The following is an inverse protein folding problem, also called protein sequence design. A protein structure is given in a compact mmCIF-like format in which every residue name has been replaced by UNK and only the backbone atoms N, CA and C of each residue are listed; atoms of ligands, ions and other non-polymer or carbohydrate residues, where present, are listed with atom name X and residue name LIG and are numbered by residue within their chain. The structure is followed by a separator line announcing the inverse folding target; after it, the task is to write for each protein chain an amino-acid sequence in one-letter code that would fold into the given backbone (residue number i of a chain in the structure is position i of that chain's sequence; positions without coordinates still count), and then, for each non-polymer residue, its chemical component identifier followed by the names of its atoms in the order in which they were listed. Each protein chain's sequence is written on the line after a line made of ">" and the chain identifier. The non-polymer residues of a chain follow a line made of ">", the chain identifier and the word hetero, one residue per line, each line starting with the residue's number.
data_IF_898156117175
#
_entry.id   IF_898156117175
#
_cell.length_a   1.000
_cell.length_b   1.000
_cell.length_c   1.000
_cell.angle_alpha   90.00
_cell.angle_beta   90.00
_cell.angle_gamma   90.00
#
_symmetry.space_group_name_H-M   'P 1'
#
loop_
_entity.id
_entity.type
_entity.pdbx_description
1 polymer ?
#
# COMPACT_ATOMS: atom_id res chain seq x y z
N UNK A 1 -6.71 29.93 -17.38
CA UNK A 1 -5.83 28.75 -17.15
C UNK A 1 -5.55 28.29 -16.18
N UNK A 2 -5.16 29.48 -15.14
CA UNK A 2 -4.63 29.45 -14.10
C UNK A 2 -5.33 28.84 -12.77
N UNK A 3 -6.45 28.88 -12.53
CA UNK A 3 -7.66 28.76 -11.68
C UNK A 3 -8.17 27.04 -11.81
N UNK A 4 -7.49 26.09 -12.63
CA UNK A 4 -7.85 25.17 -13.18
C UNK A 4 -6.38 24.49 -12.47
N UNK A 5 -5.03 25.01 -12.41
CA UNK A 5 -4.28 24.76 -11.19
C UNK A 5 -4.74 24.34 -9.70
N UNK A 6 -5.47 25.70 -9.02
CA UNK A 6 -5.99 25.63 -7.95
C UNK A 6 -6.57 24.46 -7.59
N UNK A 7 -7.27 23.49 -8.36
CA UNK A 7 -8.26 22.55 -8.02
C UNK A 7 -7.68 21.28 -7.95
N UNK A 8 -6.42 21.28 -7.85
CA UNK A 8 -5.75 19.40 -7.57
C UNK A 8 -5.73 19.34 -5.92
N UNK A 9 -5.95 20.61 -4.88
CA UNK A 9 -6.08 19.97 -3.63
C UNK A 9 -6.35 18.36 -2.86
N UNK A 10 -7.50 17.82 -4.02
CA UNK A 10 -7.96 16.48 -3.67
C UNK A 10 -6.86 15.47 -3.99
N UNK A 11 -6.63 15.73 -5.40
CA UNK A 11 -5.56 14.82 -6.03
C UNK A 11 -4.52 14.62 -5.35
N UNK A 12 -3.72 15.58 -4.65
CA UNK A 12 -2.85 15.69 -3.67
C UNK A 12 -2.34 14.52 -2.38
N UNK A 13 -3.37 14.68 -1.77
CA UNK A 13 -3.62 14.09 -0.63
C UNK A 13 -3.48 12.54 -0.98
N UNK A 14 -4.98 12.37 -2.02
CA UNK A 14 -4.98 10.41 -2.69
C UNK A 14 -3.68 10.28 -3.34
N UNK A 15 -2.84 10.55 -4.32
CA UNK A 15 -1.97 10.32 -4.63
C UNK A 15 -0.65 10.33 -3.88
N UNK A 16 -0.59 11.31 -2.55
CA UNK A 16 0.39 10.63 -0.60
C UNK A 16 0.01 9.27 -0.34
N UNK A 17 -0.92 9.09 -0.38
CA UNK A 17 -1.38 7.65 0.71
C UNK A 17 -1.49 6.63 -0.30
N UNK A 18 -1.78 6.51 -1.54
CA UNK A 18 -1.20 5.59 -2.41
C UNK A 18 0.18 5.39 -2.52
N UNK A 19 1.18 6.57 -2.36
CA UNK A 19 2.77 6.60 -2.53
C UNK A 19 3.27 6.14 -0.84
N UNK A 20 2.93 6.33 -0.13
CA UNK A 20 3.09 5.72 1.33
C UNK A 20 2.72 4.18 1.82
N UNK A 21 1.54 4.03 1.21
CA UNK A 21 1.06 2.72 0.76
C UNK A 21 1.65 1.63 0.04
N UNK A 22 2.93 2.16 -0.98
CA UNK A 22 3.55 1.21 -2.01
C UNK A 22 4.89 1.19 -0.75
N UNK A 23 5.14 2.10 -0.16
CA UNK A 23 6.55 2.57 0.83
C UNK A 23 6.32 1.41 1.72
N UNK A 24 4.74 1.39 2.28
CA UNK A 24 4.80 0.34 3.28
C UNK A 24 4.60 -1.07 3.25
N UNK A 25 4.20 -1.24 2.20
CA UNK A 25 4.04 -2.79 1.65
C UNK A 25 5.64 -3.23 1.38
N UNK A 26 6.35 -2.17 1.23
CA UNK A 26 8.13 -2.78 0.63
C UNK A 26 8.30 -3.26 2.02
N UNK A 27 7.92 -2.06 3.49
CA UNK A 27 8.04 -2.40 4.76
C UNK A 27 7.84 -3.80 5.20
N UNK A 28 6.98 -4.56 4.91
CA UNK A 28 6.36 -5.45 5.26
C UNK A 28 7.00 -7.03 5.02
N UNK A 29 8.07 -6.57 3.03
CA UNK A 29 9.08 -7.62 2.91
C UNK A 29 9.95 -7.44 3.79
N UNK A 30 10.37 -6.43 4.33
CA UNK A 30 11.79 -5.94 4.98
C UNK A 30 11.55 -6.80 6.10
N UNK A 31 10.21 -6.64 7.11
CA UNK A 31 9.82 -6.84 8.34
C UNK A 31 9.93 -8.65 8.24
N UNK A 32 8.94 -9.23 7.15
CA UNK A 32 8.99 -10.62 6.66
C UNK A 32 10.29 -10.80 6.93
N UNK A 33 11.27 -10.35 6.11
CA UNK A 33 12.67 -10.74 5.97
C UNK A 33 13.42 -10.87 7.24
N UNK A 34 13.48 -9.51 8.15
CA UNK A 34 14.09 -9.58 9.46
C UNK A 34 13.22 -10.57 10.09
N UNK A 35 12.07 -11.08 10.43
CA UNK A 35 11.49 -12.59 11.25
C UNK A 35 11.99 -13.58 10.61
N UNK A 36 12.43 -13.39 9.45
CA UNK A 36 13.21 -15.17 8.50
C UNK A 36 14.87 -14.86 9.38
N UNK A 37 15.13 -13.93 9.06
CA UNK A 37 16.65 -13.41 9.94
C UNK A 37 16.71 -14.16 10.98
N UNK A 38 15.62 -13.46 11.67
CA UNK A 38 16.05 -13.72 13.08
C UNK A 38 16.14 -15.28 13.65
N UNK A 39 14.88 -15.90 12.62
CA UNK A 39 14.68 -17.72 13.13
C UNK A 39 15.91 -18.32 12.98
N UNK A 40 17.03 -17.70 11.64
CA UNK A 40 17.97 -18.26 11.15
C UNK A 40 19.18 -17.99 11.94
N UNK A 41 19.14 -17.21 12.87
CA UNK A 41 20.29 -16.48 13.81
C UNK A 41 20.05 -17.23 15.29
N UNK A 42 19.10 -17.97 15.13
CA UNK A 42 18.56 -19.03 16.30
C UNK A 42 19.27 -20.22 16.21
N UNK A 43 19.55 -20.90 15.10
CA UNK A 43 20.06 -22.26 15.00
C UNK A 43 21.49 -22.53 15.30
N UNK A 44 21.51 -22.94 16.25
CA UNK A 44 22.64 -23.83 17.07
C UNK A 44 22.84 -25.32 16.64
N UNK A 45 22.46 -25.88 16.14
CA UNK A 45 22.21 -27.20 15.45
C UNK A 45 21.57 -27.82 14.60
N UNK A 46 22.28 -28.48 13.56
CA UNK A 46 21.85 -29.40 12.10
C UNK A 46 22.04 -31.28 12.99
N UNK A 47 20.32 -31.22 13.85
CA UNK A 47 20.04 -32.96 13.99
C UNK A 47 19.20 -32.86 13.16
N UNK A 48 18.90 -34.40 12.34
CA UNK A 48 17.89 -34.66 11.76
C UNK A 48 16.11 -34.28 12.09
N UNK A 49 16.40 -34.43 13.54
CA UNK A 49 15.25 -34.48 13.86
C UNK A 49 14.89 -32.84 13.90
N UNK A 50 15.92 -31.52 14.28
CA UNK A 50 15.21 -30.38 14.71
C UNK A 50 15.42 -29.72 13.67
N UNK A 51 15.97 -30.54 11.85
CA UNK A 51 15.62 -29.51 10.72
C UNK A 51 13.97 -29.67 10.27
N UNK A 52 13.44 -30.72 10.72
CA UNK A 52 11.79 -30.48 10.31
C UNK A 52 11.16 -29.44 11.41
N UNK A 53 11.57 -28.83 12.32
CA UNK A 53 11.27 -28.26 13.42
C UNK A 53 11.33 -26.64 12.50
N UNK A 54 12.72 -26.77 11.83
CA UNK A 54 13.45 -25.54 11.27
C UNK A 54 12.63 -25.68 10.19
N UNK A 55 12.66 -26.35 8.76
CA UNK A 55 11.54 -25.75 7.90
C UNK A 55 10.18 -25.42 8.46
N UNK A 56 9.53 -26.10 9.12
CA UNK A 56 8.26 -25.82 10.00
C UNK A 56 8.23 -24.20 10.23
N UNK A 57 9.68 -23.77 10.55
CA UNK A 57 9.45 -22.43 11.44
C UNK A 57 10.14 -21.45 10.09
N UNK A 58 11.25 -22.06 8.89
CA UNK A 58 11.25 -20.80 7.87
C UNK A 58 10.05 -21.13 7.25
N UNK A 59 9.11 -21.99 6.94
CA UNK A 59 7.74 -21.97 6.29
C UNK A 59 6.91 -20.59 6.74
N UNK A 60 6.57 -20.57 8.32
CA UNK A 60 5.85 -20.09 8.93
C UNK A 60 6.59 -18.68 9.16
N UNK A 61 7.71 -18.22 8.81
CA UNK A 61 8.21 -16.74 8.86
C UNK A 61 7.99 -16.17 7.64
N UNK A 62 8.13 -16.92 6.89
CA UNK A 62 7.52 -16.72 5.26
C UNK A 62 6.25 -16.98 4.46
N UNK A 63 5.33 -17.41 5.23
CA UNK A 63 4.27 -16.86 5.48
C UNK A 63 3.57 -15.80 6.22
N UNK A 64 4.10 -15.47 7.22
CA UNK A 64 3.84 -14.14 7.61
C UNK A 64 4.38 -13.01 6.69
N UNK A 65 5.30 -12.88 6.23
CA UNK A 65 5.83 -12.30 5.35
C UNK A 65 4.84 -11.84 3.83
N UNK A 66 4.61 -13.17 3.33
CA UNK A 66 3.72 -12.86 2.35
C UNK A 66 2.48 -12.70 2.51
N UNK A 67 1.83 -12.92 3.69
CA UNK A 67 0.29 -12.65 4.14
C UNK A 67 0.38 -11.08 4.24
N UNK A 68 1.34 -10.75 5.23
CA UNK A 68 1.42 -9.15 5.13
C UNK A 68 1.59 -7.93 3.86
N UNK A 69 2.82 -8.52 2.88
CA UNK A 69 2.70 -8.08 1.43
C UNK A 69 1.63 -8.23 0.77
N UNK A 70 0.30 -9.32 1.12
CA UNK A 70 -0.98 -9.82 0.49
C UNK A 70 -1.82 -8.64 0.93
N UNK A 71 -1.70 -8.30 2.17
CA UNK A 71 -2.98 -7.62 2.79
C UNK A 71 -2.41 -6.17 2.44
N UNK A 72 -0.85 -5.76 2.69
CA UNK A 72 -1.02 -4.32 2.09
C UNK A 72 -1.05 -4.10 0.81
N UNK A 73 -0.84 -5.05 -0.27
CA UNK A 73 -1.22 -5.07 -1.92
C UNK A 73 -3.05 -5.06 -1.66
N UNK A 74 -3.74 -5.93 -1.22
CA UNK A 74 -5.46 -5.88 -1.39
C UNK A 74 -5.40 -4.31 -0.82
N UNK A 75 -4.91 -3.89 0.49
CA UNK A 75 -5.64 -2.37 1.20
C UNK A 75 -4.93 -1.56 -0.24
N UNK A 76 -3.77 -1.80 -1.01
CA UNK A 76 -3.54 -0.80 -1.99
C UNK A 76 -4.43 -0.87 -3.45
N UNK A 77 -5.15 -1.65 -3.74
CA UNK A 77 -5.67 -1.82 -4.60
C UNK A 77 -7.04 -1.25 -4.37
N UNK A 78 -7.65 -1.68 -3.21
CA UNK A 78 -8.89 -0.90 -2.94
C UNK A 78 -9.04 0.67 -2.57
N UNK A 79 -7.86 1.38 -1.84
CA UNK A 79 -7.67 2.74 -1.76
C UNK A 79 -7.12 3.41 -2.96
N UNK A 80 -6.51 2.41 -3.93
CA UNK A 80 -6.55 2.99 -5.49
C UNK A 80 -7.63 3.12 -6.16
N UNK A 81 -8.28 1.95 -5.90
CA UNK A 81 -10.10 1.91 -6.09
C UNK A 81 -10.70 3.07 -5.75
N UNK A 82 -10.77 3.39 -4.78
CA UNK A 82 -11.59 4.09 -4.19
C UNK A 82 -11.31 6.32 -4.38
N UNK A 83 -9.76 6.08 -4.35
CA UNK A 83 -9.34 7.36 -4.68
C UNK A 83 -9.73 8.09 -6.26
N UNK A 84 -9.70 7.10 -7.35
CA UNK A 84 -9.73 6.72 -8.19
C UNK A 84 -11.48 7.28 -8.82
N UNK A 85 -12.32 6.85 -7.99
CA UNK A 85 -13.48 7.10 -7.86
C UNK A 85 -14.03 8.77 -7.28
N UNK A 86 -13.19 9.04 -6.16
CA UNK A 86 -13.39 10.05 -5.36
C UNK A 86 -12.92 11.31 -6.65
N UNK A 87 -11.85 10.79 -7.37
CA UNK A 87 -10.87 12.33 -7.98
C UNK A 87 -12.15 12.73 -9.11
N UNK A 88 -12.78 11.38 -9.82
CA UNK A 88 -13.66 11.41 -10.68
C UNK A 88 -15.28 12.45 -10.27
N UNK A 89 -15.52 12.03 -9.03
CA UNK A 89 -16.50 13.25 -8.39
C UNK A 89 -16.22 14.15 -8.45
N UNK A 90 -15.00 14.84 -7.92
CA UNK A 90 -14.55 15.72 -7.35
C UNK A 90 -14.31 16.94 -8.91
N UNK A 91 -14.01 16.60 -10.06
CA UNK A 91 -13.89 16.51 -11.40
C UNK A 91 -15.59 16.86 -11.65
N UNK A 92 -16.11 16.40 -11.73
CA UNK A 92 -18.15 16.42 -11.90
C UNK A 92 -17.80 17.71 -11.55
N UNK A 93 -17.95 17.89 -9.90
CA UNK A 93 -18.32 18.64 -9.16
C UNK A 93 -17.54 20.51 -9.62
N UNK A 94 -16.33 20.27 -10.16
CA UNK A 94 -15.76 21.40 -10.48
C UNK A 94 -16.24 21.81 -11.66
N UNK A 95 -16.60 21.05 -12.55
CA UNK A 95 -16.63 21.00 -13.77
C UNK A 95 -18.44 22.00 -14.05
N UNK A 96 -19.13 21.47 -12.85
CA UNK A 96 -20.36 22.35 -12.81
C UNK A 96 -20.19 23.60 -12.35
N UNK A 97 -19.51 23.65 -11.41
CA UNK A 97 -19.32 25.30 -10.69
C UNK A 97 -18.45 26.47 -12.10
N UNK A 98 -17.63 25.84 -12.55
CA UNK A 98 -17.12 26.31 -13.85
C UNK A 98 -17.95 26.72 -14.59
N UNK A 99 -19.02 26.05 -14.81
CA UNK A 99 -20.09 25.91 -16.06
C UNK A 99 -20.63 27.19 -15.36
N UNK A 100 -21.64 27.09 -14.60
CA UNK A 100 -22.26 28.28 -13.45
C UNK A 100 -21.54 29.70 -13.07
N UNK A 101 -20.37 29.56 -13.65
CA UNK A 101 -19.29 30.97 -12.79
C UNK A 101 -19.69 31.36 -14.06
N UNK A 102 -19.09 30.69 -15.28
CA UNK A 102 -19.25 31.18 -16.83
C UNK A 102 -20.56 31.62 -17.25
N UNK A 103 -21.61 31.21 -16.69
CA UNK A 103 -23.35 31.87 -17.14
C UNK A 103 -23.65 32.99 -15.96
N UNK A 104 -22.56 33.25 -15.46
CA UNK A 104 -22.91 34.38 -14.18
C UNK A 104 -22.69 35.45 -14.32
N UNK A 105 -21.20 35.51 -15.63
CA UNK A 105 -20.42 36.39 -16.25
C UNK A 105 -20.83 36.75 -17.18
#
# INVERSE_FOLDING_TARGET
>A
DILLEHTHGPHQTAWWVNGIQLKLGLLGKVIGFSVLALHIGRIESFDGAQSQELLKTLTTGLGIALLTTMVGLVGNILLGLQLTRLDRYADALVAECQRRGLRSA
#
